data_IF_063255938904
#
_entry.id   IF_063255938904
#
_cell.length_a   1.000
_cell.length_b   1.000
_cell.length_c   1.000
_cell.angle_alpha   90.00
_cell.angle_beta   90.00
_cell.angle_gamma   90.00
#
_symmetry.space_group_name_H-M   'P 1'
#
loop_
_entity.id
_entity.type
_entity.pdbx_description
1 polymer ?
#
# COMPACT_ATOMS: atom_id res chain seq x y z
N UNK A 1 20.04 -11.19 -6.17
CA UNK A 1 20.39 -10.11 -7.28
C UNK A 1 21.73 -10.55 -8.43
N UNK A 2 22.90 -10.72 -7.10
CA UNK A 2 24.03 -11.22 -7.64
C UNK A 2 24.00 -12.30 -8.71
N UNK A 3 23.31 -13.44 -9.10
CA UNK A 3 23.23 -14.40 -9.16
C UNK A 3 22.85 -14.19 -10.74
N UNK A 4 21.68 -13.21 -11.07
CA UNK A 4 20.90 -12.69 -12.25
C UNK A 4 21.84 -11.33 -13.15
N UNK A 5 22.31 -10.80 -11.89
CA UNK A 5 22.72 -9.60 -12.76
C UNK A 5 24.45 -10.04 -13.07
N UNK A 6 25.14 -10.64 -12.82
CA UNK A 6 26.30 -10.70 -12.92
C UNK A 6 27.11 -9.67 -12.31
N UNK A 7 27.45 -9.09 -11.34
CA UNK A 7 27.57 -7.88 -10.84
C UNK A 7 27.47 -6.76 -12.54
N UNK A 8 26.67 -6.61 -13.23
CA UNK A 8 26.47 -5.82 -14.29
C UNK A 8 25.75 -4.29 -12.83
N UNK A 9 25.91 -3.22 -13.28
CA UNK A 9 25.39 -1.93 -12.39
C UNK A 9 23.52 -2.06 -12.70
N UNK A 10 22.62 -2.24 -12.34
CA UNK A 10 21.18 -1.92 -12.49
C UNK A 10 21.08 -0.41 -11.68
N UNK A 11 20.63 0.19 -13.05
CA UNK A 11 19.86 2.07 -12.80
C UNK A 11 18.34 1.75 -12.42
N UNK A 12 17.63 2.73 -11.96
CA UNK A 12 16.35 2.51 -11.87
C UNK A 12 15.97 4.47 -12.34
N UNK A 13 14.79 4.36 -12.82
CA UNK A 13 14.24 5.86 -12.85
C UNK A 13 12.85 5.29 -11.85
N UNK A 14 12.90 6.36 -10.81
CA UNK A 14 11.70 6.01 -9.58
C UNK A 14 10.76 7.65 -9.12
N UNK A 15 9.69 7.33 -9.34
CA UNK A 15 9.37 8.46 -8.95
C UNK A 15 7.97 8.03 -8.11
N UNK A 16 7.16 9.00 -7.15
CA UNK A 16 6.28 9.07 -6.16
C UNK A 16 5.74 9.73 -7.11
N UNK A 17 4.04 9.92 -7.31
CA UNK A 17 2.87 10.92 -8.15
C UNK A 17 1.89 10.44 -6.73
N UNK A 18 0.72 11.33 -7.52
CA UNK A 18 -0.96 11.47 -7.72
C UNK A 18 -0.97 11.24 -8.61
N UNK A 19 -2.55 11.60 -8.64
CA UNK A 19 -3.09 10.90 -9.73
C UNK A 19 -3.09 12.03 -10.97
N UNK A 20 -2.62 12.63 -11.00
CA UNK A 20 -2.59 14.58 -11.75
C UNK A 20 -0.99 14.80 -11.60
N UNK A 21 0.33 13.78 -10.72
CA UNK A 21 1.23 14.47 -11.09
C UNK A 21 2.44 14.15 -10.65
N UNK A 22 3.68 14.25 -10.78
CA UNK A 22 4.79 13.66 -10.54
C UNK A 22 5.03 14.59 -9.21
N UNK A 23 5.45 13.49 -8.04
CA UNK A 23 6.00 14.99 -7.14
C UNK A 23 6.95 14.51 -6.40
N UNK A 24 7.92 13.45 -6.96
CA UNK A 24 9.12 13.18 -6.68
C UNK A 24 9.86 12.23 -8.00
N UNK A 25 11.04 12.50 -8.19
CA UNK A 25 11.26 11.61 -9.57
C UNK A 25 12.92 11.81 -9.18
N UNK A 26 13.44 10.72 -9.42
CA UNK A 26 15.01 10.24 -9.08
C UNK A 26 15.48 9.69 -10.01
N UNK A 27 16.85 9.21 -10.90
CA UNK A 27 17.07 8.14 -11.84
C UNK A 27 18.78 7.72 -10.98
N UNK A 28 18.97 6.44 -10.98
CA UNK A 28 20.33 6.27 -10.47
C UNK A 28 20.78 5.41 -10.05
N UNK A 29 21.73 4.51 -9.67
CA UNK A 29 22.14 3.04 -8.97
C UNK A 29 21.12 2.61 -8.38
N UNK A 30 20.02 1.56 -9.04
CA UNK A 30 18.63 1.20 -7.86
C UNK A 30 18.45 0.96 -6.82
N UNK A 31 19.44 0.59 -5.72
CA UNK A 31 19.80 0.44 -4.56
C UNK A 31 19.63 1.93 -3.82
N UNK A 32 20.42 2.82 -4.27
CA UNK A 32 20.46 4.22 -3.55
C UNK A 32 19.48 4.94 -3.77
N UNK A 33 18.40 4.65 -5.36
CA UNK A 33 17.56 5.16 -5.86
C UNK A 33 15.97 4.92 -4.90
N UNK A 34 15.71 3.44 -4.94
CA UNK A 34 14.91 3.16 -4.17
C UNK A 34 14.70 3.72 -2.89
N UNK A 35 16.69 3.69 -2.13
CA UNK A 35 16.42 3.93 -0.45
C UNK A 35 16.07 5.52 -0.14
N UNK A 36 16.31 6.05 -1.14
CA UNK A 36 15.74 7.20 -1.28
C UNK A 36 14.37 7.92 -1.40
N UNK A 37 13.95 7.03 -2.24
CA UNK A 37 12.54 7.00 -2.04
C UNK A 37 11.53 6.67 -1.34
N UNK A 38 12.05 5.13 -0.51
CA UNK A 38 11.86 5.39 0.58
C UNK A 38 11.31 5.92 2.02
N UNK A 39 12.42 6.54 2.42
CA UNK A 39 12.65 8.14 2.84
C UNK A 39 11.78 9.06 2.60
N UNK A 40 11.43 9.26 1.02
CA UNK A 40 10.33 10.39 0.93
C UNK A 40 8.94 9.66 1.01
N UNK A 41 9.03 8.60 0.60
CA UNK A 41 7.17 8.00 1.08
C UNK A 41 7.16 8.18 2.38
N UNK A 42 7.84 7.19 3.32
CA UNK A 42 7.75 7.32 5.02
C UNK A 42 7.31 8.65 5.17
N UNK A 43 7.82 9.79 5.10
CA UNK A 43 7.34 10.63 5.41
C UNK A 43 6.59 11.81 4.86
N UNK A 44 5.61 11.11 3.58
CA UNK A 44 4.57 11.67 3.12
C UNK A 44 3.37 10.66 3.46
N UNK A 45 3.37 9.42 3.53
CA UNK A 45 2.31 8.56 4.06
C UNK A 45 2.27 7.88 5.39
N UNK A 46 3.07 8.03 6.12
CA UNK A 46 2.94 7.13 7.64
C UNK A 46 2.88 8.77 8.17
N UNK A 47 1.86 7.93 9.36
CA UNK A 47 0.97 8.86 10.36
C UNK A 47 1.15 7.90 11.43
N UNK A 48 1.82 9.06 12.67
CA UNK A 48 1.81 8.17 13.65
C UNK A 48 0.24 9.00 14.10
N UNK A 49 -0.17 7.54 14.99
CA UNK A 49 -1.54 7.64 16.03
C UNK A 49 -1.52 7.23 16.99
N UNK A 50 -2.57 7.34 18.29
CA UNK A 50 -2.58 6.50 19.24
C UNK A 50 -3.91 5.59 19.05
N UNK A 51 -3.87 4.26 19.35
CA UNK A 51 -4.62 3.75 19.15
C UNK A 51 -6.41 4.30 19.75
N UNK A 52 -6.87 3.88 19.04
CA UNK A 52 -8.58 4.39 19.20
C UNK A 52 -9.60 2.88 19.32
N UNK A 53 -10.43 3.11 20.66
CA UNK A 53 -11.27 2.39 20.39
C UNK A 53 -12.45 1.71 19.29
N UNK A 54 -12.64 3.11 18.46
CA UNK A 54 -13.80 2.56 17.19
C UNK A 54 -12.80 3.32 16.20
N UNK A 55 -12.64 2.82 15.15
CA UNK A 55 -12.47 3.48 13.80
C UNK A 55 -12.64 3.28 12.72
N UNK A 56 -13.08 4.33 11.77
CA UNK A 56 -13.45 4.36 10.12
C UNK A 56 -12.34 4.63 9.48
N UNK A 57 -12.61 3.53 8.78
CA UNK A 57 -11.33 3.27 7.15
C UNK A 57 -12.41 3.17 6.07
N UNK A 58 -11.84 3.85 5.32
CA UNK A 58 -11.49 3.12 3.31
C UNK A 58 -10.44 2.79 2.89
N UNK A 59 -10.30 1.89 1.67
CA UNK A 59 -8.81 1.80 0.99
C UNK A 59 -9.07 2.87 -0.13
N UNK A 60 -9.71 3.78 0.25
CA UNK A 60 -8.97 5.42 -0.74
C UNK A 60 -10.45 5.41 -1.81
N UNK A 61 -11.26 4.20 -2.20
CA UNK A 61 -12.30 4.01 -3.47
C UNK A 61 -11.54 3.33 -4.92
N UNK A 62 -11.96 3.76 -5.85
CA UNK A 62 -11.62 2.43 -7.02
C UNK A 62 -10.16 2.89 -7.94
N UNK A 63 -9.01 2.08 -8.01
CA UNK A 63 -9.05 0.67 -7.72
C UNK A 63 -8.97 0.06 -6.19
N UNK A 64 -8.94 0.51 -5.53
CA UNK A 64 -8.29 0.19 -4.14
C UNK A 64 -9.78 -0.53 -3.16
N UNK A 65 -11.04 -0.68 -3.97
CA UNK A 65 -12.24 -1.00 -3.59
C UNK A 65 -12.71 -1.95 -4.14
N UNK A 66 -11.89 -2.54 -5.55
CA UNK A 66 -12.51 -3.14 -6.39
C UNK A 66 -13.19 -4.33 -6.28
N UNK A 67 -13.12 -4.94 -4.90
CA UNK A 67 -13.32 -6.35 -4.68
C UNK A 67 -12.74 -6.04 -3.06
N UNK A 68 -13.56 -7.17 -2.28
CA UNK A 68 -13.10 -7.26 -0.70
C UNK A 68 -11.84 -7.81 -0.34
N UNK A 69 -11.20 -8.37 -1.65
CA UNK A 69 -9.84 -8.90 -0.93
C UNK A 69 -8.60 -7.85 -1.33
N UNK A 70 -9.11 -6.93 -2.32
CA UNK A 70 -8.07 -5.62 -2.37
C UNK A 70 -8.08 -4.71 -1.22
N UNK A 71 -9.93 -4.64 -0.75
CA UNK A 71 -9.73 -3.23 0.02
C UNK A 71 -9.24 -3.22 1.19
N UNK A 72 -9.32 -5.06 2.00
CA UNK A 72 -8.57 -5.70 3.00
C UNK A 72 -7.28 -4.75 3.33
N UNK A 73 -6.74 -4.68 2.58
CA UNK A 73 -5.18 -3.51 2.65
C UNK A 73 -5.50 -2.78 3.56
N UNK A 74 -6.58 -1.83 3.86
CA UNK A 74 -7.15 -0.81 4.10
C UNK A 74 -6.55 -1.59 5.84
N UNK A 75 -7.44 -2.11 6.14
CA UNK A 75 -7.48 -3.32 7.56
C UNK A 75 -6.10 -3.51 8.15
N UNK A 76 -5.47 -3.94 7.15
CA UNK A 76 -4.11 -4.55 7.50
C UNK A 76 -2.85 -3.18 7.82
N UNK A 77 -3.08 -2.18 6.92
CA UNK A 77 -2.35 -0.80 6.64
C UNK A 77 -2.29 0.05 8.38
N UNK A 78 -4.08 -0.11 8.96
CA UNK A 78 -4.58 0.36 9.84
C UNK A 78 -4.18 -0.43 11.29
N UNK A 79 -4.37 -1.75 11.35
CA UNK A 79 -4.73 -2.28 12.56
C UNK A 79 -4.10 -2.34 13.94
N UNK A 80 -2.76 -1.38 13.47
CA UNK A 80 -2.40 -0.71 15.35
C UNK A 80 -3.02 0.48 15.33
N UNK A 81 -3.41 1.36 14.45
CA UNK A 81 -4.71 2.37 14.65
C UNK A 81 -5.84 2.40 15.47
N UNK A 82 -6.15 0.53 16.11
CA UNK A 82 -7.33 0.18 16.78
C UNK A 82 -6.85 -0.56 18.22
N UNK A 83 -7.51 -0.31 18.88
CA UNK A 83 -7.70 -1.06 20.31
C UNK A 83 -7.60 -3.09 19.69
N UNK A 84 -6.76 -3.95 21.06
CA UNK A 84 -7.96 -5.28 20.67
C UNK A 84 -8.79 -5.42 21.41
N UNK A 85 -10.02 -5.70 20.40
CA UNK A 85 -11.01 -5.69 20.67
C UNK A 85 -12.18 -4.73 20.43
N UNK A 86 -11.49 -3.59 19.62
CA UNK A 86 -12.14 -2.49 19.29
C UNK A 86 -12.68 -2.58 18.26
N UNK A 87 -13.49 -2.18 17.49
CA UNK A 87 -15.02 -1.77 16.36
C UNK A 87 -14.05 -1.58 15.28
N UNK A 88 -14.35 -1.70 14.14
CA UNK A 88 -13.86 -1.09 12.92
C UNK A 88 -15.45 -0.51 11.82
N UNK A 89 -15.68 0.37 11.48
CA UNK A 89 -16.25 0.48 10.71
C UNK A 89 -15.44 1.07 9.11
N UNK A 90 -15.90 -0.14 8.81
CA UNK A 90 -15.05 -0.71 7.16
C UNK A 90 -15.61 0.46 6.19
N UNK A 91 -15.48 0.72 5.21
CA UNK A 91 -16.23 1.64 3.89
C UNK A 91 -15.36 0.83 2.78
N UNK A 92 -16.29 0.38 1.75
CA UNK A 92 -15.45 -0.40 0.84
C UNK A 92 -17.02 -0.41 -0.19
N UNK A 93 -16.42 0.09 -1.37
CA UNK A 93 -17.75 -0.47 -2.19
C UNK A 93 -17.89 -1.69 -3.07
N UNK A 94 -16.79 -2.56 -3.33
CA UNK A 94 -16.58 -3.74 -3.52
C UNK A 94 -17.36 -3.89 -4.93
N UNK A 95 -17.09 -3.61 -5.41
CA UNK A 95 -18.56 -3.67 -7.07
C UNK A 95 -18.57 -5.16 -7.88
N UNK A 96 -17.21 -5.80 -7.52
CA UNK A 96 -16.75 -7.47 -7.45
C UNK A 96 -17.02 -7.90 -7.13
N UNK A 97 -17.60 -7.87 -5.89
CA UNK A 97 -17.96 -8.78 -4.53
C UNK A 97 -16.82 -9.20 -3.61
N UNK A 98 -16.36 -10.25 -3.79
CA UNK A 98 -15.47 -10.64 -2.97
C UNK A 98 -13.81 -10.76 -3.05
N UNK A 99 -13.95 -11.16 -4.45
CA UNK A 99 -12.61 -11.22 -5.60
C UNK A 99 -12.95 -11.82 -6.40
N UNK A 100 -11.76 -12.16 -7.95
CA UNK A 100 -11.67 -13.70 -8.83
C UNK A 100 -12.07 -14.92 -8.24
N UNK A 101 -12.60 -15.52 -9.19
CA UNK A 101 -12.76 -17.02 -9.10
C UNK A 101 -11.70 -18.10 -8.04
N UNK A 102 -10.61 -17.55 -8.71
CA UNK A 102 -9.60 -18.25 -8.07
C UNK A 102 -8.65 -17.40 -6.68
N UNK A 103 -9.39 -16.07 -6.14
CA UNK A 103 -9.19 -15.70 -5.20
C UNK A 103 -9.97 -16.25 -3.82
N UNK A 104 -10.79 -16.40 -4.46
CA UNK A 104 -11.76 -16.78 -3.29
C UNK A 104 -11.91 -18.55 -2.85
N UNK A 105 -11.24 -19.01 -3.72
CA UNK A 105 -10.90 -20.32 -3.28
C UNK A 105 -9.73 -20.41 -1.80
N UNK A 106 -9.11 -19.70 -2.03
CA UNK A 106 -7.59 -19.53 -0.97
C UNK A 106 -8.71 -18.36 0.05
N UNK A 107 -9.15 -17.79 -0.25
CA UNK A 107 -9.83 -17.03 0.65
C UNK A 107 -10.81 -17.07 1.84
N UNK A 108 -9.82 -17.68 2.75
CA UNK A 108 -10.15 -18.21 4.49
C UNK A 108 -8.91 -18.27 5.02
#
# INVERSE_FOLDING_TARGET
MRLIIKQRPVYALVTISTLDRIQWAKFGPAEKVCTAAFAIADQRNTHTVEPVERLIVSPGGLPNDVDLYIAQRALELTKNAVKNGGEILFLAACPNGIGEEQTMENFY
#
